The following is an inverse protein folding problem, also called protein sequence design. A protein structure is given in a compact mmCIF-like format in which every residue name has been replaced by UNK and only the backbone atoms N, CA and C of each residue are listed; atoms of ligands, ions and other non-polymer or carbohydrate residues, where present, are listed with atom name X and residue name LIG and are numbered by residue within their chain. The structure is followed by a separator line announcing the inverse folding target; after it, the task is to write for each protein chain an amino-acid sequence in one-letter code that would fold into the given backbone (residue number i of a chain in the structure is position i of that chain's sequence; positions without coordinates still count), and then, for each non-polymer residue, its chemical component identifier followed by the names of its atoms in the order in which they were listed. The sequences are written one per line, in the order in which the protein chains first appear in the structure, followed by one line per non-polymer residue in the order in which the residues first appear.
data_IF_764757572445
#
_entry.id   IF_764757572445
#
_cell.length_a   1.000
_cell.length_b   1.000
_cell.length_c   1.000
_cell.angle_alpha   90.00
_cell.angle_beta   90.00
_cell.angle_gamma   90.00
#
_symmetry.space_group_name_H-M   'P 1'
#
loop_
_entity.id
_entity.type
_entity.pdbx_description
1 polymer ?
#
# COMPACT_ATOMS: atom_id res chain seq x y z
N UNK A 1 12.59 -20.30 9.81
CA UNK A 1 11.69 -19.49 10.42
C UNK A 1 10.73 -19.38 9.59
N UNK A 2 9.02 -19.57 9.53
CA UNK A 2 8.38 -19.22 8.54
C UNK A 2 8.08 -17.80 7.79
N UNK A 3 8.53 -16.80 8.83
CA UNK A 3 9.08 -15.61 8.24
C UNK A 3 10.15 -15.45 7.03
N UNK A 4 11.10 -16.20 7.19
CA UNK A 4 12.20 -15.83 6.37
C UNK A 4 11.85 -16.88 5.09
N UNK A 5 11.14 -17.89 5.31
CA UNK A 5 10.78 -18.76 3.95
C UNK A 5 10.30 -17.31 2.94
N UNK A 6 9.34 -17.15 3.69
CA UNK A 6 7.90 -15.89 3.11
C UNK A 6 9.14 -14.77 2.44
N UNK A 7 9.63 -14.28 3.41
CA UNK A 7 10.92 -13.30 2.67
C UNK A 7 11.48 -13.48 1.54
N UNK A 8 11.79 -14.94 1.59
CA UNK A 8 12.55 -15.12 0.18
C UNK A 8 11.99 -16.13 -0.89
N UNK A 9 10.41 -16.25 -0.77
CA UNK A 9 9.32 -15.84 -1.79
C UNK A 9 9.58 -14.57 -2.16
N UNK A 10 8.91 -13.34 -1.60
CA UNK A 10 8.93 -12.58 -1.84
C UNK A 10 10.20 -12.15 -3.12
N UNK A 11 11.53 -12.11 -2.61
CA UNK A 11 12.41 -12.07 -3.05
C UNK A 11 12.80 -12.75 -4.81
N UNK A 12 12.11 -14.10 -4.89
CA UNK A 12 12.39 -15.11 -5.87
C UNK A 12 11.76 -14.34 -6.68
N UNK A 13 10.08 -13.67 -6.89
CA UNK A 13 9.08 -13.10 -7.42
C UNK A 13 9.45 -11.91 -7.53
N UNK A 14 10.52 -10.90 -7.16
CA UNK A 14 11.52 -10.14 -7.43
C UNK A 14 12.07 -10.31 -8.91
N UNK A 15 12.06 -9.64 -9.81
CA UNK A 15 12.87 -9.34 -10.93
C UNK A 15 14.46 -9.20 -10.73
N UNK A 16 15.18 -10.05 -10.65
CA UNK A 16 16.96 -10.46 -10.31
C UNK A 16 17.51 -9.38 -10.71
N UNK A 17 17.98 -8.31 -10.37
CA UNK A 17 19.32 -7.32 -10.97
C UNK A 17 20.71 -7.83 -10.64
N UNK A 18 20.66 -8.46 -12.26
CA UNK A 18 22.05 -9.32 -12.43
C UNK A 18 22.90 -7.77 -12.86
N UNK A 19 24.11 -7.49 -11.75
CA UNK A 19 24.92 -6.51 -11.99
C UNK A 19 26.27 -6.94 -12.31
N UNK A 20 26.31 -7.70 -13.47
CA UNK A 20 27.08 -8.39 -14.18
C UNK A 20 28.66 -7.11 -14.13
N UNK A 21 29.56 -7.05 -13.02
CA UNK A 21 30.67 -6.64 -13.43
C UNK A 21 31.58 -7.04 -14.81
N UNK A 22 32.09 -5.94 -15.71
CA UNK A 22 33.76 -5.77 -16.01
C UNK A 22 34.27 -4.35 -15.92
N UNK A 23 35.41 -3.91 -14.95
CA UNK A 23 35.57 -2.70 -15.21
C UNK A 23 36.02 -2.22 -16.48
N UNK A 24 35.78 -0.84 -16.32
CA UNK A 24 36.42 0.00 -17.49
C UNK A 24 36.61 1.34 -16.95
N UNK A 25 37.47 2.37 -16.68
CA UNK A 25 37.60 3.66 -16.07
C UNK A 25 37.30 4.59 -17.31
N UNK A 26 35.78 5.56 -16.72
CA UNK A 26 35.28 6.19 -17.72
C UNK A 26 35.40 7.54 -17.22
N UNK A 27 35.69 8.59 -17.43
CA UNK A 27 36.19 10.04 -16.94
C UNK A 27 34.58 10.62 -17.00
N UNK A 28 35.01 11.96 -15.90
CA UNK A 28 34.36 13.08 -15.86
C UNK A 28 34.18 13.84 -16.79
N UNK A 29 32.70 13.43 -17.33
CA UNK A 29 31.99 14.54 -18.34
C UNK A 29 30.43 13.94 -19.24
N UNK A 30 29.48 15.18 -19.06
CA UNK A 30 28.29 14.42 -19.40
C UNK A 30 27.30 13.44 -19.04
N UNK A 31 26.40 13.55 -18.37
CA UNK A 31 25.42 12.44 -18.22
C UNK A 31 24.20 13.11 -18.04
N UNK A 32 23.47 13.02 -19.45
CA UNK A 32 22.40 12.71 -19.81
C UNK A 32 21.44 11.47 -19.27
N UNK A 33 20.77 11.83 -18.69
CA UNK A 33 19.87 10.29 -17.60
C UNK A 33 18.58 9.61 -18.25
N UNK A 34 19.24 9.41 -19.31
CA UNK A 34 17.79 8.47 -19.67
C UNK A 34 17.36 7.41 -18.87
N UNK A 35 16.55 6.57 -19.29
CA UNK A 35 15.85 5.57 -18.91
C UNK A 35 15.98 4.89 -17.82
N UNK A 36 14.87 4.50 -16.82
CA UNK A 36 14.97 3.78 -15.85
C UNK A 36 13.17 3.70 -15.44
N UNK A 37 12.16 3.58 -16.30
CA UNK A 37 10.79 4.09 -16.15
C UNK A 37 10.25 2.62 -16.04
N UNK A 38 10.62 1.38 -16.55
CA UNK A 38 9.70 0.48 -17.29
C UNK A 38 8.95 -0.40 -15.95
N UNK A 39 10.46 -0.90 -15.03
CA UNK A 39 10.05 -2.06 -14.51
C UNK A 39 9.01 -1.84 -12.55
N UNK A 40 8.81 -0.52 -12.64
CA UNK A 40 8.18 -0.53 -10.93
C UNK A 40 6.49 -0.09 -11.45
N UNK A 41 6.34 -0.03 -13.22
CA UNK A 41 4.94 -0.29 -13.23
C UNK A 41 3.71 -1.23 -12.92
N UNK A 42 4.86 -2.58 -12.83
CA UNK A 42 3.76 -3.58 -13.25
C UNK A 42 3.04 -3.82 -11.40
N UNK A 43 3.33 -3.49 -10.81
CA UNK A 43 2.06 -3.58 -9.06
C UNK A 43 1.20 -2.19 -9.08
N UNK A 44 1.70 -0.91 -9.25
CA UNK A 44 1.15 0.01 -9.80
C UNK A 44 -0.13 -0.38 -10.54
N UNK A 45 0.15 -0.87 -11.81
CA UNK A 45 -0.68 -1.27 -12.99
C UNK A 45 -1.78 -2.44 -12.60
N UNK A 46 -0.95 -3.38 -11.75
CA UNK A 46 -1.90 -4.19 -10.90
C UNK A 46 -2.91 -3.91 -10.09
N UNK A 47 -2.78 -3.01 -9.43
CA UNK A 47 -3.70 -2.30 -8.44
C UNK A 47 -4.78 -1.02 -9.20
N UNK A 48 -3.83 -0.53 -10.36
CA UNK A 48 -4.83 0.37 -10.73
C UNK A 48 -5.79 -0.80 -11.38
N UNK A 49 -5.34 -1.47 -12.80
CA UNK A 49 -6.32 -2.31 -13.27
C UNK A 49 -7.44 -3.49 -12.10
N UNK A 50 -7.39 -3.67 -11.31
CA UNK A 50 -8.35 -4.25 -10.10
C UNK A 50 -9.51 -3.49 -10.47
N UNK A 51 -10.60 -4.30 -10.86
CA UNK A 51 -11.54 -3.49 -10.71
C UNK A 51 -12.45 -3.37 -9.70
N UNK A 52 -13.42 -2.47 -8.91
CA UNK A 52 -14.26 -2.80 -7.73
C UNK A 52 -15.41 -3.03 -8.32
N UNK A 53 -16.07 -3.83 -7.84
CA UNK A 53 -17.37 -4.46 -7.94
C UNK A 53 -18.30 -3.33 -7.70
N UNK A 54 -18.40 -2.37 -6.54
CA UNK A 54 -19.23 -1.72 -5.69
C UNK A 54 -17.78 -0.70 -5.48
N UNK A 55 -18.88 0.62 -5.43
CA UNK A 55 -17.76 2.19 -5.07
C UNK A 55 -19.18 1.98 -3.65
N UNK A 56 -18.41 2.61 -2.45
CA UNK A 56 -18.20 3.20 -1.33
C UNK A 56 -19.34 4.23 -1.33
N UNK A 57 -20.52 4.25 -0.82
CA UNK A 57 -21.11 5.88 -0.57
C UNK A 57 -19.96 6.59 0.39
N UNK A 58 -20.71 8.03 0.24
CA UNK A 58 -19.63 8.84 0.86
C UNK A 58 -20.55 9.14 2.60
N UNK A 59 -21.68 8.21 2.85
CA UNK A 59 -22.14 7.95 4.00
C UNK A 59 -21.14 6.18 4.95
N UNK A 60 -21.37 5.53 3.54
CA UNK A 60 -20.03 3.99 4.07
C UNK A 60 -18.37 4.54 4.81
N UNK A 61 -18.28 5.46 4.28
CA UNK A 61 -17.13 6.13 3.78
C UNK A 61 -16.51 7.03 5.59
N UNK A 62 -17.79 7.92 5.90
CA UNK A 62 -18.05 8.48 6.65
C UNK A 62 -18.30 7.67 8.07
N UNK A 63 -18.77 6.36 7.75
CA UNK A 63 -19.48 5.58 9.15
C UNK A 63 -18.07 4.71 9.21
N UNK A 64 -17.23 4.91 8.22
CA UNK A 64 -15.76 3.90 8.70
C UNK A 64 -14.86 4.69 8.99
N UNK A 65 -14.86 6.17 8.89
CA UNK A 65 -14.14 7.29 9.07
C UNK A 65 -12.87 7.44 8.82
N UNK A 66 -13.41 7.38 7.43
CA UNK A 66 -12.43 7.36 5.75
C UNK A 66 -12.38 8.74 5.27
N UNK A 67 -11.82 9.25 4.74
CA UNK A 67 -12.44 10.51 3.95
C UNK A 67 -12.68 9.93 2.63
N UNK A 68 -13.50 11.38 2.12
CA UNK A 68 -13.34 11.15 0.69
C UNK A 68 -13.91 12.42 -0.34
N UNK A 69 -13.83 12.17 -1.37
CA UNK A 69 -13.77 13.60 -2.10
C UNK A 69 -15.08 14.40 -1.93
N UNK A 70 -15.89 13.87 -1.34
CA UNK A 70 -17.34 14.76 -1.65
C UNK A 70 -17.97 14.68 -0.22
N UNK A 71 -16.89 14.73 0.79
CA UNK A 71 -17.25 15.14 2.33
C UNK A 71 -17.40 16.29 2.69
N UNK A 72 -18.12 16.74 3.10
CA UNK A 72 -18.91 18.11 3.64
C UNK A 72 -17.86 19.01 4.66
N UNK A 73 -17.54 18.61 5.33
CA UNK A 73 -16.19 19.10 5.84
C UNK A 73 -14.73 18.73 5.52
N UNK A 74 -14.05 19.67 5.03
CA UNK A 74 -13.24 19.38 4.38
C UNK A 74 -11.81 19.52 4.95
N UNK A 75 -11.86 19.75 6.40
CA UNK A 75 -10.90 19.81 7.12
C UNK A 75 -9.55 18.74 7.44
N UNK A 76 -10.70 17.27 7.51
CA UNK A 76 -10.31 16.57 7.46
C UNK A 76 -9.46 15.90 6.20
N UNK A 77 -10.02 16.38 5.72
CA UNK A 77 -9.08 15.96 3.70
C UNK A 77 -8.20 16.76 3.49
N UNK A 78 -8.14 18.14 3.72
CA UNK A 78 -7.11 18.80 3.31
C UNK A 78 -6.18 18.69 4.30
N UNK A 79 -6.36 18.40 5.90
CA UNK A 79 -5.13 17.51 6.64
C UNK A 79 -4.25 16.63 5.79
N UNK A 80 -5.03 15.48 5.69
CA UNK A 80 -4.48 14.28 5.14
C UNK A 80 -4.03 14.56 3.68
N UNK A 81 -4.28 15.23 2.51
CA UNK A 81 -4.17 16.14 1.32
C UNK A 81 -2.41 16.41 1.53
N UNK A 82 -2.06 17.42 2.86
CA UNK A 82 -1.34 17.82 3.66
C UNK A 82 0.65 16.87 3.87
N UNK A 83 -0.52 15.98 4.90
CA UNK A 83 0.30 15.00 5.48
C UNK A 83 0.96 14.21 4.19
N UNK A 84 -0.42 13.86 3.26
CA UNK A 84 0.15 13.21 1.83
C UNK A 84 1.33 13.95 1.20
N UNK A 85 1.01 15.02 0.96
CA UNK A 85 2.83 15.38 0.21
C UNK A 85 3.84 15.71 1.14
N UNK A 86 3.73 15.46 2.25
CA UNK A 86 4.52 16.13 3.19
C UNK A 86 5.58 14.58 3.23
N UNK A 87 4.67 13.40 3.62
CA UNK A 87 4.72 12.15 3.44
C UNK A 87 5.65 11.86 1.90
N UNK A 88 5.86 12.16 0.99
CA UNK A 88 5.81 12.16 -0.46
C UNK A 88 6.97 12.65 -0.57
N UNK A 89 7.21 13.99 -0.48
CA UNK A 89 8.31 14.68 -0.36
C UNK A 89 9.37 13.81 0.32
N UNK A 90 9.19 13.50 1.70
CA UNK A 90 10.18 13.19 2.05
C UNK A 90 10.42 11.72 1.65
N UNK A 91 10.16 10.79 1.05
CA UNK A 91 10.13 9.58 0.81
C UNK A 91 11.47 9.62 -0.32
N UNK A 92 12.35 8.88 -0.73
CA UNK A 92 12.96 8.51 -1.97
C UNK A 92 12.09 8.05 -3.11
N UNK A 93 12.27 8.57 -4.20
CA UNK A 93 11.52 7.49 -5.10
C UNK A 93 11.78 6.57 -5.81
N UNK A 94 12.36 5.51 -4.99
CA UNK A 94 12.28 4.33 -4.75
C UNK A 94 11.77 3.47 -3.46
N UNK A 95 11.53 3.96 -2.71
CA UNK A 95 10.92 3.98 -1.39
C UNK A 95 9.32 3.79 -1.40
N UNK A 96 8.42 2.58 -1.39
CA UNK A 96 7.18 3.00 -1.74
C UNK A 96 6.63 2.43 -0.33
N UNK A 97 7.20 2.43 0.73
CA UNK A 97 6.61 1.24 2.11
C UNK A 97 6.81 2.18 3.36
N UNK A 98 5.64 2.54 3.62
CA UNK A 98 5.34 3.63 5.02
C UNK A 98 4.99 2.95 5.86
N UNK A 99 6.02 2.69 7.08
CA UNK A 99 4.93 2.11 8.37
C UNK A 99 4.65 2.90 9.48
N UNK A 100 2.99 2.87 10.01
CA UNK A 100 3.10 4.02 10.70
C UNK A 100 2.25 2.72 12.05
N UNK A 101 2.82 3.49 13.46
CA UNK A 101 2.54 3.46 14.44
C UNK A 101 2.12 4.17 15.79
N UNK A 102 1.61 3.62 16.67
CA UNK A 102 1.14 4.58 17.27
C UNK A 102 1.75 4.28 18.91
N UNK A 103 1.81 5.15 19.88
CA UNK A 103 2.56 5.10 21.23
C UNK A 103 1.50 4.35 21.86
N UNK A 104 0.68 4.63 21.83
CA UNK A 104 -0.49 3.73 22.81
C UNK A 104 -2.03 3.11 21.97
N UNK A 105 -2.98 2.13 22.27
CA UNK A 105 -3.68 1.59 21.25
C UNK A 105 -4.38 2.27 21.21
N UNK A 106 -4.71 3.51 21.49
CA UNK A 106 -6.09 4.77 21.13
C UNK A 106 -5.44 5.75 20.52
N UNK A 107 -4.05 5.49 19.93
CA UNK A 107 -3.43 7.02 19.18
C UNK A 107 -3.64 7.50 18.12
N UNK A 108 -4.72 6.90 17.38
CA UNK A 108 -4.92 7.12 16.08
C UNK A 108 -4.62 6.46 15.08
N UNK A 109 -3.14 5.67 15.14
CA UNK A 109 -2.61 4.99 13.98
C UNK A 109 -3.53 4.39 13.13
N UNK A 110 -4.24 4.03 13.46
CA UNK A 110 -5.26 3.21 12.33
C UNK A 110 -5.85 4.17 11.90
N UNK A 111 -6.62 5.24 12.15
CA UNK A 111 -6.91 6.22 11.39
C UNK A 111 -6.23 7.18 10.66
N UNK A 112 -4.77 7.32 11.50
CA UNK A 112 -3.75 7.88 10.23
C UNK A 112 -3.47 7.43 9.00
N UNK A 113 -3.34 5.87 8.85
CA UNK A 113 -2.98 5.09 8.41
C UNK A 113 -3.74 4.66 6.76
N UNK A 114 -5.42 4.98 7.28
CA UNK A 114 -6.44 4.54 6.67
C UNK A 114 -6.76 5.50 5.80
N UNK A 115 -6.77 6.87 6.13
CA UNK A 115 -6.66 8.27 5.86
C UNK A 115 -5.51 8.73 5.13
N UNK A 116 -4.89 8.49 5.27
CA UNK A 116 -3.53 8.83 4.28
C UNK A 116 -3.44 7.66 3.16
N UNK A 117 -3.36 6.68 3.11
CA UNK A 117 -3.86 5.79 2.21
C UNK A 117 -4.98 6.15 1.16
N UNK A 118 -6.13 6.93 1.61
CA UNK A 118 -7.20 7.21 0.92
C UNK A 118 -6.57 8.40 0.14
N UNK A 119 -5.66 9.28 0.85
CA UNK A 119 -5.40 10.64 0.33
C UNK A 119 -4.51 10.26 -0.97
N UNK A 120 -3.46 9.38 -0.37
CA UNK A 120 -2.81 8.66 -1.70
C UNK A 120 -3.64 8.57 -3.12
N UNK A 121 -4.70 7.40 -2.74
CA UNK A 121 -5.55 6.74 -3.59
C UNK A 121 -6.46 8.02 -4.43
N UNK A 122 -6.81 9.24 -3.92
CA UNK A 122 -7.41 9.89 -4.03
C UNK A 122 -6.69 10.74 -5.28
N UNK A 123 -5.36 10.28 -5.73
CA UNK A 123 -4.18 11.52 -6.74
C UNK A 123 -4.25 10.14 -7.57
N UNK A 124 -5.40 10.46 -9.20
CA UNK A 124 -5.63 9.90 -10.10
C UNK A 124 -4.28 8.71 -10.63
N UNK A 125 -3.32 9.18 -10.35
CA UNK A 125 -1.49 8.63 -10.45
C UNK A 125 -1.32 7.38 -10.10
N UNK A 126 -1.93 7.35 -8.64
CA UNK A 126 -1.30 6.79 -7.47
C UNK A 126 -2.18 5.67 -6.86
N UNK A 127 -1.47 4.76 -6.82
CA UNK A 127 -2.41 3.55 -5.70
C UNK A 127 -1.61 3.86 -4.58
N UNK A 128 -2.33 3.00 -3.77
CA UNK A 128 -2.08 2.53 -2.03
C UNK A 128 -2.10 0.94 -1.63
N UNK A 129 -2.02 0.09 -0.98
CA UNK A 129 -2.01 -1.19 -0.38
C UNK A 129 -1.88 -0.87 0.87
N UNK A 130 -2.70 -1.02 1.93
CA UNK A 130 -2.96 -1.02 3.11
C UNK A 130 -2.73 -2.52 3.56
N UNK A 131 -1.77 -2.48 4.13
CA UNK A 131 -1.35 -3.83 5.32
C UNK A 131 -1.51 -3.95 7.28
N UNK A 132 -2.63 -4.26 7.14
CA UNK A 132 -3.62 -5.00 8.60
C UNK A 132 -2.46 -5.43 9.76
N UNK A 133 -1.13 -4.88 10.23
CA UNK A 133 -0.17 -5.85 10.67
C UNK A 133 -0.93 -5.83 12.22
N UNK A 134 -1.73 -5.19 12.99
CA UNK A 134 -2.36 -5.02 13.88
C UNK A 134 -3.37 -6.30 14.15
N UNK A 135 -2.36 -7.37 14.16
CA UNK A 135 -3.17 -9.00 14.53
C UNK A 135 -3.37 -8.93 15.85
N UNK A 136 -3.68 -7.70 16.92
CA UNK A 136 -4.63 -8.04 18.05
C UNK A 136 -5.58 -7.37 18.21
N UNK A 137 -5.73 -6.02 17.35
CA UNK A 137 -7.37 -5.22 17.72
C UNK A 137 -7.13 -4.95 16.01
N UNK A 138 -7.61 -5.96 14.87
CA UNK A 138 -7.69 -4.85 13.67
C UNK A 138 -8.88 -3.98 13.51
N UNK A 139 -8.42 -2.97 13.13
CA UNK A 139 -9.68 -2.02 13.07
C UNK A 139 -9.54 -1.48 11.41
N UNK A 140 -8.44 -1.40 10.83
CA UNK A 140 -8.62 -1.20 9.06
C UNK A 140 -9.19 -1.98 8.59
N UNK A 141 -8.96 -3.51 8.86
CA UNK A 141 -9.65 -4.64 8.04
C UNK A 141 -11.00 -4.64 8.13
N UNK A 142 -12.03 -3.80 8.29
CA UNK A 142 -13.41 -3.14 8.34
C UNK A 142 -13.70 -2.66 7.19
N UNK A 143 -12.59 -2.02 6.23
CA UNK A 143 -12.60 -1.90 4.74
C UNK A 143 -12.64 -3.11 4.16
N UNK A 144 -11.71 -4.45 4.34
CA UNK A 144 -11.95 -4.99 3.39
C UNK A 144 -12.97 -5.72 3.05
N UNK A 145 -13.34 -6.08 1.48
CA UNK A 145 -14.81 -6.91 0.80
C UNK A 145 -14.10 -7.93 0.54
N UNK A 146 -13.70 -9.06 0.77
CA UNK A 146 -13.75 -10.22 0.60
C UNK A 146 -14.27 -11.11 1.86
N UNK A 147 -14.63 -12.53 1.22
CA UNK A 147 -14.96 -13.24 1.94
C UNK A 147 -14.03 -14.46 1.99
N UNK A 148 -14.00 -15.46 3.00
CA UNK A 148 -13.09 -16.57 3.41
C UNK A 148 -11.55 -15.94 3.02
N UNK A 149 -11.51 -14.45 3.21
CA UNK A 149 -9.72 -14.59 2.78
C UNK A 149 -8.74 -15.04 4.51
N UNK A 150 -7.77 -15.54 4.04
CA UNK A 150 -6.76 -15.77 5.11
C UNK A 150 -6.09 -14.55 5.69
N UNK A 151 -6.19 -13.58 5.05
CA UNK A 151 -4.90 -12.52 5.49
C UNK A 151 -4.47 -12.65 5.48
N UNK A 152 -2.87 -11.58 6.12
CA UNK A 152 -1.78 -11.89 6.73
C UNK A 152 -1.22 -12.48 7.27
N UNK A 153 -2.07 -13.37 8.71
CA UNK A 153 -2.10 -14.22 9.53
C UNK A 153 -2.19 -15.69 8.36
N UNK A 154 -3.03 -16.00 7.57
CA UNK A 154 -2.61 -17.14 7.17
C UNK A 154 -1.79 -17.29 6.16
N UNK A 155 -1.40 -16.39 5.49
CA UNK A 155 -0.25 -16.69 4.47
C UNK A 155 0.85 -16.41 5.19
N UNK A 156 1.00 -16.21 6.47
CA UNK A 156 2.15 -16.22 7.30
C UNK A 156 2.57 -18.17 8.04
N UNK A 157 1.44 -18.16 7.67
CA UNK A 157 1.06 -19.53 8.51
C UNK A 157 1.60 -20.58 7.08
N UNK A 158 0.85 -20.61 6.07
CA UNK A 158 0.98 -21.26 5.30
C UNK A 158 1.38 -20.47 3.90
N UNK A 159 3.15 -21.05 3.45
CA UNK A 159 3.49 -20.24 2.75
C UNK A 159 2.78 -20.66 0.73
N UNK A 160 2.02 -21.73 1.07
CA UNK A 160 1.57 -21.98 -0.45
C UNK A 160 0.25 -21.12 -0.77
N UNK A 161 -0.03 -20.04 0.07
CA UNK A 161 -1.16 -18.78 -0.48
C UNK A 161 0.26 -17.60 -1.49
N UNK A 162 -0.65 -17.38 -2.15
CA UNK A 162 -0.48 -17.00 -3.49
C UNK A 162 0.03 -14.78 -2.49
N UNK A 163 0.64 -14.13 -2.66
CA UNK A 163 0.51 -12.70 -1.91
C UNK A 163 -1.37 -12.10 -2.84
N UNK A 164 -1.32 -12.44 -4.33
CA UNK A 164 -2.46 -11.81 -4.59
C UNK A 164 -3.88 -12.17 -3.99
N UNK A 165 -4.08 -13.60 -3.68
CA UNK A 165 -4.92 -14.09 -2.90
C UNK A 165 -5.69 -13.36 -1.87
N UNK A 166 -4.86 -13.22 -1.11
CA UNK A 166 -4.53 -12.24 0.33
C UNK A 166 -5.10 -10.69 0.30
N UNK A 167 -5.05 -10.46 -1.06
CA UNK A 167 -5.42 -8.87 -1.49
C UNK A 167 -7.28 -8.64 -1.37
N UNK A 168 -7.41 -7.67 -0.64
CA UNK A 168 -9.10 -7.43 -0.18
C UNK A 168 -9.13 -6.56 -1.10
N UNK A 169 -10.64 -5.75 -1.70
CA UNK A 169 -10.98 -5.00 -2.19
C UNK A 169 -11.15 -3.83 -1.03
N UNK A 170 -11.59 -2.52 -0.97
CA UNK A 170 -11.74 -1.75 -0.28
C UNK A 170 -12.95 -1.00 -0.50
N UNK A 171 -13.77 -0.98 -2.09
CA UNK A 171 -14.69 -0.13 -2.66
C UNK A 171 -14.03 1.61 -2.48
N UNK A 172 -12.89 1.70 -1.90
CA UNK A 172 -12.40 2.88 -2.63
C UNK A 172 -11.28 2.66 -3.80
N UNK A 173 -11.59 3.46 -4.84
CA UNK A 173 -10.93 3.52 -6.09
C UNK A 173 -9.71 3.78 -6.04
N UNK A 174 -8.43 2.71 -6.48
CA UNK A 174 -6.63 2.34 -6.07
C UNK A 174 -6.40 2.38 -5.30
N UNK A 175 -7.47 1.68 -4.27
CA UNK A 175 -6.65 1.42 -2.42
C UNK A 175 -7.36 -0.03 -2.31
N UNK A 176 -6.11 -0.87 -2.28
CA UNK A 176 -6.38 -2.03 -1.37
C UNK A 176 -5.90 -2.29 -0.79
N UNK A 177 -6.56 -3.41 0.31
CA UNK A 177 -6.16 -4.28 1.83
C UNK A 177 -5.88 -5.27 1.92
N UNK A 178 -4.55 -5.31 2.61
CA UNK A 178 -4.60 -7.00 3.16
C UNK A 178 -5.27 -7.15 4.49
N UNK A 179 -5.78 -7.94 5.24
CA UNK A 179 -6.11 -7.31 6.08
C UNK A 179 -5.53 -8.16 7.36
N UNK A 180 -5.20 -8.25 8.87
CA UNK A 180 -4.14 -9.31 9.69
C UNK A 180 -4.61 -10.47 9.47
N UNK A 181 -6.34 -10.97 8.92
CA UNK A 181 -6.21 -12.18 9.04
C UNK A 181 -7.32 -13.02 10.50
N UNK A 182 -7.65 -14.02 9.70
CA UNK A 182 -8.44 -14.86 11.66
C UNK A 182 -8.18 -15.98 11.73
#
# INVERSE_FOLDING_TARGET
SKIQEALDKIRANSPARQVNGVGVPVKAGDRRSGAHAGELDDGVSGIAKMHEQRHRSDLELAQARTISAGMDDDRVLNSMRELRTSVLQRLDADKRIIMITATNDDGGGSFVARNLAAAIALDEGKTALIIDCNLRRPDISRLAECQNNPGLQGFLQDTTINPSDIICRTGIPRLRIIPSGN
#
